data_IF_062902319121
#
_entry.id   IF_062902319121
#
_cell.length_a   1.000
_cell.length_b   1.000
_cell.length_c   1.000
_cell.angle_alpha   90.00
_cell.angle_beta   90.00
_cell.angle_gamma   90.00
#
_symmetry.space_group_name_H-M   'P 1'
#
loop_
_entity.id
_entity.type
_entity.pdbx_description
1 polymer ?
#
# COMPACT_ATOMS: atom_id res chain seq x y z
N UNK A 1 -11.34 -42.90 37.01
CA UNK A 1 -12.23 -41.55 37.04
C UNK A 1 -11.14 -40.36 36.71
N UNK A 2 -11.96 -39.54 36.54
CA UNK A 2 -10.89 -38.23 36.02
C UNK A 2 -10.48 -37.40 37.08
N UNK A 3 -9.26 -36.97 37.48
CA UNK A 3 -9.03 -35.18 37.21
C UNK A 3 -7.68 -34.60 36.99
N UNK A 4 -7.84 -33.69 35.78
CA UNK A 4 -6.97 -32.81 35.47
C UNK A 4 -6.24 -32.34 36.10
N UNK A 5 -5.02 -31.88 36.36
CA UNK A 5 -4.21 -30.17 36.15
C UNK A 5 -2.95 -30.10 35.95
N UNK A 6 -3.42 -29.36 34.96
CA UNK A 6 -2.31 -28.26 33.91
C UNK A 6 -1.51 -27.27 35.09
N UNK A 7 -0.29 -27.29 35.08
CA UNK A 7 0.94 -25.95 35.78
C UNK A 7 1.59 -25.65 34.20
N UNK A 8 0.66 -24.87 33.86
CA UNK A 8 2.12 -24.31 32.24
C UNK A 8 2.66 -22.95 33.35
N UNK A 9 4.16 -23.15 33.11
CA UNK A 9 4.98 -21.94 33.37
C UNK A 9 5.43 -21.85 31.98
N UNK A 10 4.58 -20.31 31.87
CA UNK A 10 5.45 -19.75 30.80
C UNK A 10 6.60 -19.72 30.29
N UNK A 11 7.67 -19.50 29.72
CA UNK A 11 8.91 -18.60 29.38
C UNK A 11 7.73 -18.11 28.48
N UNK A 12 7.94 -16.68 28.49
CA UNK A 12 7.34 -15.30 28.11
C UNK A 12 8.91 -14.62 27.38
N UNK A 13 9.13 -15.85 26.24
CA UNK A 13 9.39 -14.98 25.15
C UNK A 13 9.35 -13.58 24.72
N UNK A 14 9.13 -12.72 24.95
CA UNK A 14 9.06 -11.39 23.93
C UNK A 14 9.91 -11.95 22.86
N UNK A 15 9.54 -12.64 21.65
CA UNK A 15 9.67 -12.57 20.46
C UNK A 15 9.51 -11.03 20.30
N UNK A 16 9.83 -10.03 20.55
CA UNK A 16 9.69 -8.48 19.82
C UNK A 16 10.52 -9.13 18.72
N UNK A 17 9.61 -9.76 17.42
CA UNK A 17 10.11 -10.04 16.13
C UNK A 17 9.61 -8.36 15.30
N UNK A 18 11.24 -7.81 15.89
CA UNK A 18 11.66 -6.33 15.17
C UNK A 18 11.50 -7.11 13.95
N UNK A 19 10.67 -6.45 13.40
CA UNK A 19 10.64 -6.84 11.33
C UNK A 19 11.55 -5.95 10.96
N UNK A 20 12.49 -6.81 10.81
CA UNK A 20 13.83 -6.35 9.92
C UNK A 20 12.90 -6.05 8.24
N UNK A 21 12.17 -5.04 8.08
CA UNK A 21 11.15 -4.10 6.99
C UNK A 21 13.03 -4.13 6.03
N UNK A 22 13.27 -4.97 5.40
CA UNK A 22 14.74 -4.84 4.39
C UNK A 22 14.55 -3.41 4.07
N UNK A 23 16.16 -3.02 3.71
CA UNK A 23 16.21 -1.81 3.21
C UNK A 23 15.23 -1.83 1.86
N UNK A 24 14.94 -3.04 0.88
CA UNK A 24 14.65 -3.33 -0.65
C UNK A 24 13.16 -2.71 0.19
N UNK A 25 12.15 -3.01 0.77
CA UNK A 25 11.00 -2.89 0.90
C UNK A 25 10.74 -1.24 1.33
N UNK A 26 11.63 -0.84 2.20
CA UNK A 26 11.28 0.14 2.22
C UNK A 26 11.81 1.03 0.83
N UNK A 27 12.77 0.94 0.30
CA UNK A 27 13.10 1.21 -0.99
C UNK A 27 11.82 1.62 -2.20
N UNK A 28 11.48 0.35 -2.12
CA UNK A 28 10.08 0.29 -2.76
C UNK A 28 8.75 0.72 -2.32
N UNK A 29 8.66 0.74 -1.43
CA UNK A 29 7.83 2.32 -0.45
C UNK A 29 7.71 3.05 -0.91
N UNK A 30 8.87 4.00 -0.42
CA UNK A 30 9.33 5.04 -0.76
C UNK A 30 8.93 5.39 -3.13
N UNK A 31 9.66 4.18 -3.75
CA UNK A 31 9.11 4.54 -5.38
C UNK A 31 7.76 4.52 -5.36
N UNK A 32 6.83 3.75 -4.82
CA UNK A 32 5.49 3.66 -5.16
C UNK A 32 5.03 5.28 -4.66
N UNK A 33 5.24 5.41 -3.40
CA UNK A 33 4.59 6.37 -2.81
C UNK A 33 5.27 7.88 -3.79
N UNK A 34 6.16 7.99 -4.45
CA UNK A 34 6.51 9.14 -4.97
C UNK A 34 5.95 8.99 -6.94
N UNK A 35 5.71 8.10 -7.17
CA UNK A 35 4.35 7.69 -8.53
C UNK A 35 3.06 7.93 -8.07
N UNK A 36 2.99 7.49 -7.29
CA UNK A 36 1.45 8.11 -6.47
C UNK A 36 1.67 9.37 -6.22
N UNK A 37 2.29 10.53 -5.55
CA UNK A 37 2.40 11.70 -5.55
C UNK A 37 2.07 12.31 -6.89
N UNK A 38 2.84 12.02 -7.76
CA UNK A 38 3.26 12.73 -9.53
C UNK A 38 1.87 12.43 -9.92
N UNK A 39 1.37 11.15 -9.76
CA UNK A 39 0.02 10.56 -10.31
C UNK A 39 -0.53 11.94 -10.16
N UNK A 40 -0.97 11.82 -8.68
CA UNK A 40 -1.92 12.62 -8.21
C UNK A 40 -2.05 14.08 -8.85
N UNK A 41 -0.17 14.94 -8.64
CA UNK A 41 0.15 15.82 -8.96
C UNK A 41 -0.74 16.36 -10.82
N UNK A 42 -0.87 15.09 -11.11
CA UNK A 42 -0.74 15.32 -13.09
C UNK A 42 -2.12 15.47 -13.10
N UNK A 43 -2.82 14.32 -12.18
CA UNK A 43 -4.30 14.43 -12.32
C UNK A 43 -5.18 15.39 -11.85
N UNK A 44 -4.63 16.19 -10.49
CA UNK A 44 -5.09 17.59 -10.37
C UNK A 44 -5.16 18.46 -11.63
N UNK A 45 -4.21 18.62 -12.34
CA UNK A 45 -3.47 19.92 -13.28
C UNK A 45 -4.04 19.38 -14.70
N UNK A 46 -4.11 18.29 -15.31
CA UNK A 46 -4.65 18.18 -17.25
C UNK A 46 -5.35 17.27 -16.94
N UNK A 47 -5.51 15.59 -16.27
CA UNK A 47 -6.17 14.79 -16.45
C UNK A 47 -6.20 13.54 -15.71
N UNK A 48 -6.57 13.65 -15.12
CA UNK A 48 -7.10 11.44 -14.74
C UNK A 48 -6.41 10.27 -15.28
N UNK A 49 -6.84 10.48 -16.78
CA UNK A 49 -5.99 9.57 -17.54
C UNK A 49 -4.61 9.86 -18.28
N UNK A 50 -4.14 11.06 -17.77
CA UNK A 50 -2.73 11.34 -18.30
C UNK A 50 -2.26 10.79 -17.11
N UNK A 51 -2.43 10.85 -16.02
CA UNK A 51 -2.39 10.00 -14.91
C UNK A 51 -2.22 8.57 -14.76
N UNK A 52 -3.26 8.13 -15.14
CA UNK A 52 -3.36 6.94 -15.29
C UNK A 52 -2.43 6.19 -16.42
N UNK A 53 -2.23 6.58 -17.51
CA UNK A 53 -0.91 5.96 -18.71
C UNK A 53 -0.16 6.27 -18.09
N UNK A 54 0.55 7.63 -17.34
CA UNK A 54 1.83 7.84 -16.60
C UNK A 54 1.92 6.58 -15.65
N UNK A 55 1.25 6.08 -15.16
CA UNK A 55 1.39 4.54 -13.65
C UNK A 55 1.99 3.17 -14.75
N UNK A 56 0.69 3.53 -16.17
CA UNK A 56 1.20 2.48 -16.60
C UNK A 56 2.53 1.98 -17.51
N UNK A 57 2.79 3.15 -17.61
CA UNK A 57 3.97 3.16 -18.54
C UNK A 57 5.13 3.42 -17.63
N UNK A 58 5.11 3.44 -16.72
CA UNK A 58 6.40 3.46 -15.33
C UNK A 58 7.24 1.96 -14.96
N UNK A 59 8.31 2.17 -15.49
CA UNK A 59 9.19 1.12 -15.99
C UNK A 59 9.36 0.00 -14.68
N UNK A 60 9.68 1.31 -12.99
CA UNK A 60 9.88 0.20 -12.11
C UNK A 60 9.08 -0.15 -11.50
N UNK A 61 7.57 -0.05 -11.89
CA UNK A 61 6.22 -0.68 -10.73
C UNK A 61 6.45 -2.09 -11.57
N UNK A 62 5.73 -2.95 -10.89
CA UNK A 62 5.29 -4.31 -11.26
C UNK A 62 3.92 -3.82 -12.03
N UNK A 63 3.38 -5.03 -12.46
CA UNK A 63 1.72 -4.88 -13.04
C UNK A 63 1.34 -5.11 -11.71
N UNK A 64 1.34 -6.02 -10.75
CA UNK A 64 0.30 -5.58 -9.80
C UNK A 64 0.23 -4.22 -8.75
N UNK A 65 1.21 -3.72 -8.45
CA UNK A 65 1.58 -2.38 -8.35
C UNK A 65 1.08 -1.43 -9.36
N UNK A 66 0.81 -1.18 -10.37
CA UNK A 66 0.10 -0.29 -11.19
C UNK A 66 -1.07 -0.87 -11.28
N UNK A 67 -1.71 -1.80 -11.11
CA UNK A 67 -3.43 -2.10 -11.29
C UNK A 67 -3.74 -1.55 -9.69
N UNK A 68 -2.87 -1.69 -8.63
CA UNK A 68 -3.18 -1.79 -6.99
C UNK A 68 -3.39 0.46 -6.96
N UNK A 69 -2.37 0.83 -7.54
CA UNK A 69 -2.05 2.10 -7.66
C UNK A 69 -3.55 2.82 -8.64
N UNK A 70 -3.65 2.53 -9.66
CA UNK A 70 -4.69 2.80 -10.47
C UNK A 70 -6.26 2.82 -9.95
N UNK A 71 -7.00 1.61 -9.90
CA UNK A 71 -7.82 1.10 -9.07
C UNK A 71 -7.85 2.32 -7.50
N UNK A 72 -6.87 2.82 -6.72
CA UNK A 72 -6.72 3.45 -5.62
C UNK A 72 -7.37 4.93 -6.13
N UNK A 73 -6.99 5.06 -7.38
CA UNK A 73 -6.39 6.35 -8.05
C UNK A 73 -8.48 6.58 -8.21
N UNK A 74 -8.82 5.78 -9.20
CA UNK A 74 -10.12 5.75 -9.84
C UNK A 74 -11.45 5.84 -8.66
N UNK A 75 -11.07 5.50 -7.60
CA UNK A 75 -11.98 5.05 -6.16
C UNK A 75 -11.75 6.40 -5.80
N UNK A 76 -10.81 7.18 -5.87
CA UNK A 76 -10.80 8.80 -4.97
C UNK A 76 -11.54 9.57 -5.95
N UNK A 77 -11.48 9.21 -7.05
CA UNK A 77 -12.12 10.27 -8.25
C UNK A 77 -13.52 10.34 -8.16
N UNK A 78 -14.48 8.83 -7.79
CA UNK A 78 -15.58 8.90 -7.74
C UNK A 78 -16.24 9.67 -6.50
N UNK A 79 -15.31 9.21 -5.57
CA UNK A 79 -15.36 10.11 -4.19
C UNK A 79 -15.48 11.69 -4.06
N UNK A 80 -14.73 12.12 -5.12
CA UNK A 80 -14.14 13.58 -5.03
C UNK A 80 -15.80 14.27 -5.74
N UNK A 81 -15.81 13.86 -6.65
CA UNK A 81 -17.14 13.92 -7.53
C UNK A 81 -18.88 14.13 -6.59
N UNK A 82 -18.78 12.71 -6.12
CA UNK A 82 -19.78 13.11 -4.56
C UNK A 82 -20.18 14.46 -3.63
N UNK A 83 -18.72 14.35 -3.34
CA UNK A 83 -18.87 15.70 -1.88
C UNK A 83 -18.65 17.10 -2.52
N UNK A 84 -19.12 17.34 -3.71
CA UNK A 84 -19.18 19.07 -3.72
C UNK A 84 -20.25 19.29 -4.92
N UNK A 85 -21.41 18.17 -5.11
CA UNK A 85 -22.67 18.23 -5.89
C UNK A 85 -23.62 18.51 -4.79
#
# INVERSE_FOLDING_TARGET
MSTTNKNISSPSSDDSEIIEVSENETNRARLIALVVREAVFVGNQQDWNAAIRMILQHKLLTLPEKNTIVALLQIKSSYFITKYK
#
